data_IF_711322306826
#
_entry.id   IF_711322306826
#
_cell.length_a   1.000
_cell.length_b   1.000
_cell.length_c   1.000
_cell.angle_alpha   90.00
_cell.angle_beta   90.00
_cell.angle_gamma   90.00
#
_symmetry.space_group_name_H-M   'P 1'
#
loop_
_entity.id
_entity.type
_entity.pdbx_description
1 polymer ?
#
# COMPACT_ATOMS: atom_id res chain seq x y z
N UNK A 1 8.43 19.74 -16.73
CA UNK A 1 7.01 19.72 -17.57
C UNK A 1 6.25 20.98 -16.99
N UNK A 2 5.92 21.65 -17.86
CA UNK A 2 4.99 22.74 -17.40
C UNK A 2 3.73 22.02 -18.18
N UNK A 3 2.52 21.56 -17.42
CA UNK A 3 1.27 21.58 -17.41
C UNK A 3 0.57 22.93 -17.64
N UNK A 4 -0.50 23.00 -18.74
CA UNK A 4 -1.46 24.05 -18.99
C UNK A 4 -3.18 23.76 -18.76
N UNK A 5 -3.53 22.60 -18.59
CA UNK A 5 -4.40 22.05 -18.13
C UNK A 5 -4.36 21.24 -16.92
N UNK A 6 -5.44 21.05 -16.20
CA UNK A 6 -5.57 20.33 -14.69
C UNK A 6 -6.82 19.98 -14.66
N UNK A 7 -6.73 18.62 -14.84
CA UNK A 7 -8.25 18.04 -15.16
C UNK A 7 -8.23 17.15 -13.35
N UNK A 8 -9.29 17.37 -12.66
CA UNK A 8 -9.30 16.75 -11.41
C UNK A 8 -10.97 15.82 -11.60
N UNK A 9 -10.47 14.75 -11.47
CA UNK A 9 -11.17 13.83 -11.53
C UNK A 9 -11.92 12.83 -9.73
N UNK A 10 -13.33 13.25 -9.95
CA UNK A 10 -14.17 12.31 -8.76
C UNK A 10 -14.40 11.25 -9.21
N UNK A 11 -13.97 9.73 -8.62
CA UNK A 11 -14.53 8.49 -9.74
C UNK A 11 -15.09 7.66 -8.48
N UNK A 12 -16.61 7.59 -8.77
CA UNK A 12 -17.52 6.57 -8.18
C UNK A 12 -17.65 5.37 -8.76
N UNK A 13 -18.20 4.65 -7.93
CA UNK A 13 -18.93 3.21 -8.99
C UNK A 13 -19.52 3.43 -9.84
N UNK A 14 -20.52 4.49 -10.44
CA UNK A 14 -20.81 4.07 -11.71
C UNK A 14 -21.33 5.44 -12.30
N UNK A 15 -20.53 6.40 -11.89
CA UNK A 15 -20.15 7.83 -12.31
C UNK A 15 -18.50 8.56 -12.02
N UNK A 16 -18.80 9.24 -12.71
CA UNK A 16 -17.47 10.31 -12.83
C UNK A 16 -17.70 11.72 -12.89
N UNK A 17 -16.88 12.22 -12.07
CA UNK A 17 -16.95 14.26 -11.77
C UNK A 17 -15.54 14.48 -12.75
N UNK A 18 -15.98 15.53 -13.70
CA UNK A 18 -14.76 15.88 -14.55
C UNK A 18 -14.64 17.49 -13.95
N UNK A 19 -13.79 17.92 -13.58
CA UNK A 19 -13.21 19.19 -13.89
C UNK A 19 -12.41 19.75 -14.59
N UNK A 20 -11.72 20.95 -15.24
CA UNK A 20 -10.70 20.94 -16.16
C UNK A 20 -10.81 22.92 -15.11
N UNK A 21 -9.73 22.81 -15.06
CA UNK A 21 -8.62 24.29 -14.98
C UNK A 21 -7.78 24.63 -15.91
N UNK A 22 -7.85 25.93 -16.56
CA UNK A 22 -6.82 26.28 -17.15
C UNK A 22 -5.59 26.87 -16.30
N UNK A 23 -4.31 27.46 -17.01
CA UNK A 23 -2.96 27.93 -16.73
C UNK A 23 -3.24 28.78 -15.29
N UNK A 24 -4.25 29.55 -15.44
CA UNK A 24 -4.30 30.43 -14.32
C UNK A 24 -5.47 29.99 -13.19
N UNK A 25 -5.99 28.64 -13.36
CA UNK A 25 -6.58 27.97 -12.28
C UNK A 25 -8.27 28.32 -12.18
N UNK A 26 -8.40 28.74 -13.64
CA UNK A 26 -10.00 28.97 -13.96
C UNK A 26 -10.42 27.60 -13.89
N UNK A 27 -11.94 27.87 -13.71
CA UNK A 27 -12.36 26.59 -14.45
C UNK A 27 -13.07 26.85 -15.73
N UNK A 28 -12.81 25.80 -16.55
CA UNK A 28 -12.90 26.36 -18.11
C UNK A 28 -14.09 24.77 -18.90
N UNK A 29 -13.95 23.75 -17.64
CA UNK A 29 -15.05 23.21 -17.89
C UNK A 29 -15.48 22.11 -16.53
N UNK A 30 -16.71 21.51 -16.55
CA UNK A 30 -16.80 20.74 -15.86
C UNK A 30 -18.27 19.77 -16.56
N UNK A 31 -18.17 17.97 -16.20
CA UNK A 31 -18.67 17.20 -16.74
C UNK A 31 -19.44 16.28 -15.61
N UNK A 32 -20.48 15.71 -15.99
CA UNK A 32 -21.12 14.43 -15.08
C UNK A 32 -21.26 13.19 -15.94
N UNK A 33 -20.74 12.11 -15.58
CA UNK A 33 -20.79 11.24 -16.89
C UNK A 33 -20.78 9.86 -16.00
N UNK A 34 -21.16 8.37 -16.87
CA UNK A 34 -21.01 7.76 -16.36
C UNK A 34 -19.81 6.68 -16.54
N UNK A 35 -19.43 6.02 -15.27
CA UNK A 35 -18.30 5.26 -15.03
C UNK A 35 -18.11 3.85 -16.34
N UNK A 36 -17.86 4.29 -17.53
CA UNK A 36 -18.15 3.52 -18.61
C UNK A 36 -17.07 3.75 -19.56
N UNK A 37 -16.35 2.96 -20.16
CA UNK A 37 -15.58 3.20 -21.31
C UNK A 37 -15.42 4.37 -22.71
N UNK A 38 -17.24 3.92 -22.77
CA UNK A 38 -17.52 4.77 -23.55
C UNK A 38 -17.75 6.61 -23.46
N UNK A 39 -18.77 5.97 -22.33
CA UNK A 39 -18.76 7.52 -21.64
C UNK A 39 -17.34 8.42 -21.57
N UNK A 40 -16.66 7.27 -21.11
CA UNK A 40 -15.30 8.24 -20.25
C UNK A 40 -14.88 8.70 -21.86
N UNK A 41 -14.72 8.01 -22.57
CA UNK A 41 -14.23 8.68 -24.39
C UNK A 41 -14.90 9.80 -24.76
N UNK A 42 -16.00 9.47 -25.11
CA UNK A 42 -16.75 10.56 -25.57
C UNK A 42 -16.38 11.94 -24.45
N UNK A 43 -17.19 11.67 -23.43
CA UNK A 43 -16.28 13.00 -22.55
C UNK A 43 -15.19 13.77 -23.02
N UNK A 44 -14.40 12.58 -22.38
CA UNK A 44 -12.72 13.65 -22.60
C UNK A 44 -12.72 13.62 -23.64
N UNK A 45 -12.79 13.45 -25.18
CA UNK A 45 -12.30 13.93 -26.10
C UNK A 45 -13.72 15.01 -26.89
N UNK A 46 -14.71 15.18 -25.99
CA UNK A 46 -15.45 16.21 -26.40
C UNK A 46 -14.93 17.56 -25.88
N UNK A 47 -14.31 17.42 -24.39
CA UNK A 47 -13.63 18.73 -23.83
C UNK A 47 -12.09 18.76 -24.56
N UNK A 48 -11.87 18.15 -24.95
CA UNK A 48 -10.39 18.82 -25.25
C UNK A 48 -10.48 19.03 -26.68
N UNK A 49 -11.39 18.47 -27.77
CA UNK A 49 -12.29 19.17 -29.11
C UNK A 49 -12.30 20.55 -28.94
N UNK A 50 -13.65 20.98 -27.48
CA UNK A 50 -14.57 21.91 -27.60
C UNK A 50 -13.83 23.14 -26.96
N UNK A 51 -12.30 22.61 -26.12
CA UNK A 51 -11.14 23.61 -25.52
C UNK A 51 -9.71 23.78 -26.42
N UNK A 52 -9.92 23.06 -27.47
CA UNK A 52 -8.27 23.32 -28.38
C UNK A 52 -7.70 22.69 -27.59
N UNK A 53 -7.89 21.74 -26.74
CA UNK A 53 -6.69 21.14 -25.42
C UNK A 53 -5.69 20.19 -26.10
N UNK A 54 -4.44 19.98 -26.40
CA UNK A 54 -3.40 18.89 -26.70
C UNK A 54 -3.24 17.96 -24.95
N UNK A 55 -3.48 16.64 -25.67
CA UNK A 55 -3.21 15.77 -24.58
C UNK A 55 -1.95 15.74 -23.65
N UNK A 56 -0.77 15.77 -24.38
CA UNK A 56 0.76 16.34 -23.99
C UNK A 56 0.53 17.31 -22.70
N UNK A 57 -0.20 18.79 -22.90
CA UNK A 57 -0.23 20.06 -22.19
C UNK A 57 -1.33 19.63 -20.74
N UNK A 58 -2.07 18.15 -20.57
CA UNK A 58 -2.72 18.11 -19.91
C UNK A 58 -2.19 17.17 -18.60
N UNK A 59 -2.22 17.47 -17.43
CA UNK A 59 -2.41 16.31 -15.84
C UNK A 59 -3.75 15.77 -15.41
N UNK A 60 -3.48 14.83 -15.27
CA UNK A 60 -4.92 14.23 -15.33
C UNK A 60 -5.13 13.43 -13.59
N UNK A 61 -5.68 14.23 -12.51
CA UNK A 61 -5.06 14.06 -11.07
C UNK A 61 -6.33 13.16 -10.23
N UNK A 62 -6.18 12.30 -10.14
CA UNK A 62 -7.74 11.77 -9.41
C UNK A 62 -7.36 11.07 -7.86
N UNK A 63 -8.46 11.15 -7.59
CA UNK A 63 -8.29 9.94 -5.80
C UNK A 63 -8.45 8.47 -6.12
N UNK A 64 -7.36 8.02 -5.39
CA UNK A 64 -7.10 6.47 -5.56
C UNK A 64 -8.38 5.79 -4.70
N UNK A 65 -9.45 5.59 -5.44
CA UNK A 65 -10.60 4.99 -5.02
C UNK A 65 -11.09 3.08 -5.55
N UNK A 66 -9.82 2.65 -5.66
CA UNK A 66 -9.50 1.56 -6.24
C UNK A 66 -9.74 0.70 -7.69
N UNK A 67 -10.87 -0.32 -8.08
CA UNK A 67 -10.92 -0.22 -8.68
C UNK A 67 -11.69 -0.23 -9.46
N UNK A 68 -12.43 0.79 -8.81
CA UNK A 68 -13.23 2.51 -9.85
C UNK A 68 -12.81 2.89 -10.89
N UNK A 69 -11.53 3.05 -10.62
CA UNK A 69 -10.26 4.25 -11.67
C UNK A 69 -10.33 3.48 -12.63
N UNK A 70 -10.21 1.81 -12.92
CA UNK A 70 -9.21 1.13 -13.85
C UNK A 70 -9.84 1.30 -15.39
N UNK A 71 -11.02 2.09 -15.59
CA UNK A 71 -11.77 1.99 -17.20
C UNK A 71 -10.96 4.02 -17.22
N UNK A 72 -11.24 4.40 -16.77
CA UNK A 72 -10.50 5.39 -16.95
C UNK A 72 -8.68 5.60 -17.11
N UNK A 73 -7.88 4.72 -16.33
CA UNK A 73 -6.86 4.55 -15.79
C UNK A 73 -6.29 4.18 -17.21
N UNK A 74 -6.39 2.79 -16.84
CA UNK A 74 -6.22 2.15 -18.22
C UNK A 74 -6.34 2.60 -19.95
N UNK A 75 -7.55 3.48 -20.10
CA UNK A 75 -7.90 4.34 -21.42
C UNK A 75 -6.38 5.40 -21.67
N UNK A 76 -6.42 6.35 -20.54
CA UNK A 76 -5.63 7.50 -20.32
C UNK A 76 -3.98 6.78 -20.28
N UNK A 77 -3.63 5.70 -19.70
CA UNK A 77 -2.81 5.01 -19.89
C UNK A 77 -2.08 4.60 -21.45
N UNK A 78 -3.11 4.14 -21.83
CA UNK A 78 -3.02 3.53 -23.59
C UNK A 78 -2.97 4.92 -24.82
N UNK A 79 -2.99 5.87 -24.05
CA UNK A 79 -2.89 7.41 -24.51
C UNK A 79 -1.34 7.90 -24.37
N UNK A 80 -0.28 7.53 -23.49
CA UNK A 80 0.56 7.60 -22.52
C UNK A 80 0.10 9.49 -22.14
N UNK A 81 -0.85 9.36 -21.42
CA UNK A 81 -1.46 10.44 -20.73
C UNK A 81 -0.78 11.00 -19.55
N UNK A 82 -0.65 12.41 -18.50
CA UNK A 82 0.09 12.19 -17.47
C UNK A 82 -1.15 12.14 -16.28
N UNK A 83 -0.90 11.05 -16.09
CA UNK A 83 -1.88 10.45 -14.42
C UNK A 83 -1.35 10.86 -13.07
N UNK A 84 -1.52 11.72 -12.34
CA UNK A 84 -1.41 11.69 -10.77
C UNK A 84 -2.46 11.01 -10.20
N UNK A 85 -1.83 9.89 -9.70
CA UNK A 85 -3.23 9.46 -8.30
C UNK A 85 -2.59 9.87 -6.68
N UNK A 86 -3.50 10.54 -6.38
CA UNK A 86 -3.34 10.98 -5.17
C UNK A 86 -4.28 9.94 -3.92
N UNK A 87 -3.88 10.25 -2.87
CA UNK A 87 -4.72 9.98 -1.43
C UNK A 87 -5.54 11.06 -1.41
N UNK A 88 -6.76 10.97 -0.82
CA UNK A 88 -8.15 11.66 -1.00
C UNK A 88 -7.48 12.32 0.26
N UNK A 89 -6.68 11.49 1.22
CA UNK A 89 -6.55 12.42 2.67
C UNK A 89 -5.37 13.15 2.57
N UNK A 90 -4.45 13.43 1.06
CA UNK A 90 -3.76 14.47 1.32
C UNK A 90 -4.27 15.48 0.32
N UNK A 91 -5.27 15.03 -0.77
CA UNK A 91 -6.25 16.51 -1.38
C UNK A 91 -6.84 16.78 -0.42
N UNK A 92 -7.41 16.29 1.16
CA UNK A 92 -8.27 17.13 1.80
C UNK A 92 -7.49 17.76 2.70
N UNK A 93 -6.28 17.27 3.20
CA UNK A 93 -5.24 18.09 3.79
C UNK A 93 -4.95 19.42 3.53
N UNK A 94 -4.54 19.38 1.94
CA UNK A 94 -4.45 20.65 1.27
C UNK A 94 -4.79 21.74 1.32
N UNK A 95 -6.27 21.60 1.03
CA UNK A 95 -7.25 22.80 1.16
C UNK A 95 -7.73 23.29 2.26
N UNK A 96 -7.30 22.86 3.55
CA UNK A 96 -7.85 23.74 5.04
C UNK A 96 -9.38 23.13 5.44
N UNK A 97 -10.02 24.24 5.85
CA UNK A 97 -11.20 24.33 6.41
C UNK A 97 -12.04 24.00 5.24
N UNK A 98 -12.98 23.10 4.82
CA UNK A 98 -13.70 23.14 3.57
C UNK A 98 -15.16 22.72 4.28
N UNK A 99 -16.16 23.68 3.42
CA UNK A 99 -17.50 23.52 3.78
C UNK A 99 -18.64 22.88 2.90
N UNK A 100 -19.06 21.60 2.61
CA UNK A 100 -20.03 21.58 1.78
C UNK A 100 -19.18 20.17 1.17
N UNK A 101 -19.98 19.15 0.65
CA UNK A 101 -19.32 18.12 0.27
C UNK A 101 -20.61 17.38 -1.07
N UNK A 102 -19.99 17.79 -2.57
CA UNK A 102 -20.95 16.90 -3.37
C UNK A 102 -19.44 16.89 -4.44
N UNK A 103 -19.47 15.32 -5.37
CA UNK A 103 -19.00 15.22 -5.93
C UNK A 103 -18.46 15.98 -7.08
N UNK A 104 -19.13 17.47 -7.40
CA UNK A 104 -18.67 18.43 -8.28
C UNK A 104 -17.76 19.10 -7.66
N UNK A 105 -18.02 19.21 -6.44
CA UNK A 105 -16.68 19.98 -5.80
C UNK A 105 -15.98 19.48 -5.11
N UNK A 106 -15.83 17.98 -5.17
CA UNK A 106 -14.81 17.08 -4.93
C UNK A 106 -13.95 17.15 -6.40
N UNK A 107 -14.53 17.21 -7.63
CA UNK A 107 -13.70 17.13 -8.15
C UNK A 107 -12.77 18.37 -8.51
N UNK A 108 -13.63 19.55 -8.30
CA UNK A 108 -12.94 21.13 -8.62
C UNK A 108 -11.56 20.65 -7.35
N UNK A 109 -11.77 20.60 -6.43
CA UNK A 109 -10.92 20.45 -5.40
C UNK A 109 -9.73 19.35 -5.58
N UNK A 110 -9.66 18.57 -6.28
CA UNK A 110 -8.80 17.74 -7.08
C UNK A 110 -8.44 18.55 -7.88
N UNK A 111 -8.91 19.17 -9.02
CA UNK A 111 -8.44 20.13 -10.12
C UNK A 111 -7.86 21.21 -9.18
N UNK A 112 -7.73 21.71 -8.43
CA UNK A 112 -7.16 22.52 -7.39
C UNK A 112 -5.40 22.24 -6.63
N UNK A 113 -5.91 21.05 -6.40
CA UNK A 113 -4.79 20.75 -5.90
C UNK A 113 -3.87 20.43 -6.80
N UNK A 114 -4.12 19.76 -7.87
CA UNK A 114 -3.09 18.92 -9.01
C UNK A 114 -2.38 20.86 -9.43
N UNK A 115 -3.35 21.92 -9.62
CA UNK A 115 -2.49 23.37 -10.06
C UNK A 115 -1.63 23.87 -9.30
N UNK A 116 -2.05 23.55 -8.02
CA UNK A 116 -1.52 24.26 -7.00
C UNK A 116 -0.10 23.68 -6.38
N UNK A 117 0.11 22.23 -6.93
CA UNK A 117 1.20 21.46 -6.57
C UNK A 117 1.72 20.89 -7.59
N UNK A 118 1.34 21.85 -9.00
CA UNK A 118 2.11 21.06 -9.75
C UNK A 118 3.32 21.55 -10.07
N UNK A 119 4.12 21.36 -9.33
CA UNK A 119 5.73 21.88 -9.50
C UNK A 119 5.82 20.55 -8.11
N UNK A 120 5.36 19.58 -7.59
CA UNK A 120 5.66 18.45 -6.75
C UNK A 120 4.88 17.16 -7.77
N UNK A 121 4.50 17.19 -9.39
CA UNK A 121 3.87 15.86 -9.56
C UNK A 121 4.73 14.99 -9.44
N UNK A 122 4.05 13.78 -8.82
CA UNK A 122 4.30 12.34 -9.15
C UNK A 122 3.42 11.42 -10.40
N UNK A 123 3.70 11.22 -11.30
CA UNK A 123 3.24 11.04 -12.42
C UNK A 123 3.19 9.30 -11.48
N UNK A 124 2.08 9.14 -12.00
CA UNK A 124 1.67 7.51 -11.84
C UNK A 124 2.51 6.32 -13.02
N UNK A 125 2.78 5.37 -12.34
CA UNK A 125 3.23 4.58 -12.90
C UNK A 125 2.62 3.50 -13.27
N UNK A 126 1.93 2.67 -14.17
CA UNK A 126 1.29 1.44 -14.37
C UNK A 126 2.12 0.31 -14.13
N UNK A 127 1.47 -0.71 -13.03
CA UNK A 127 1.89 -1.75 -12.62
C UNK A 127 1.75 -2.65 -13.64
N UNK A 128 2.67 -3.43 -14.08
CA UNK A 128 2.12 -4.69 -14.92
C UNK A 128 1.17 -5.66 -14.69
N UNK A 129 1.05 -6.04 -15.46
CA UNK A 129 -0.71 -6.96 -15.04
C UNK A 129 0.13 -7.98 -14.21
N UNK A 130 0.79 -8.65 -14.42
CA UNK A 130 1.51 -10.15 -13.13
C UNK A 130 1.05 -9.05 -11.91
N UNK A 131 1.77 -7.94 -11.62
CA UNK A 131 1.69 -7.51 -10.30
C UNK A 131 0.30 -6.97 -10.25
N UNK A 132 -0.85 -6.74 -10.86
CA UNK A 132 -2.30 -6.46 -10.60
C UNK A 132 -2.55 -7.69 -10.50
N UNK A 133 -2.24 -9.02 -11.00
CA UNK A 133 -2.78 -10.21 -10.50
C UNK A 133 -2.32 -10.96 -9.17
N UNK A 134 -1.09 -10.32 -8.86
CA UNK A 134 -0.51 -10.83 -7.39
C UNK A 134 -1.22 -10.05 -6.59
N UNK A 135 -1.60 -8.79 -6.95
CA UNK A 135 -2.15 -7.73 -5.88
C UNK A 135 -3.57 -8.91 -5.25
N UNK A 136 -4.24 -8.90 -6.83
CA UNK A 136 -5.98 -9.51 -6.33
C UNK A 136 -5.76 -11.10 -5.71
N UNK A 137 -4.22 -11.89 -5.64
CA UNK A 137 -4.57 -12.97 -5.07
C UNK A 137 -4.04 -12.90 -4.08
N UNK A 138 -3.03 -12.20 -3.02
CA UNK A 138 -2.92 -11.48 -1.70
C UNK A 138 -4.26 -10.54 -1.07
N UNK A 139 -5.11 -9.95 -2.07
CA UNK A 139 -6.51 -9.66 -1.62
C UNK A 139 -7.48 -10.79 -0.85
N UNK A 140 -7.74 -11.75 -2.00
CA UNK A 140 -8.62 -13.26 -1.85
C UNK A 140 -7.95 -13.41 -0.55
N UNK A 141 -5.97 -14.16 -0.52
CA UNK A 141 -5.99 -14.33 0.54
C UNK A 141 -6.53 -14.00 1.94
N UNK A 142 -5.98 -12.74 1.81
CA UNK A 142 -6.70 -11.88 3.24
C UNK A 142 -7.85 -11.90 3.51
N UNK A 143 -8.59 -12.14 2.82
CA UNK A 143 -10.32 -12.25 2.77
C UNK A 143 -10.68 -13.89 3.53
N UNK A 144 -10.21 -14.85 2.68
CA UNK A 144 -10.30 -16.16 3.19
C UNK A 144 -9.37 -16.40 4.85
N UNK A 145 -8.27 -15.65 4.95
CA UNK A 145 -7.91 -15.66 6.40
C UNK A 145 -9.11 -14.73 7.32
N UNK A 146 -9.39 -13.59 7.10
CA UNK A 146 -10.68 -12.98 7.69
C UNK A 146 -11.77 -13.91 8.10
N UNK A 147 -12.35 -14.68 7.30
CA UNK A 147 -13.44 -15.54 7.49
C UNK A 147 -12.84 -16.84 8.28
N UNK A 148 -11.93 -16.76 7.97
CA UNK A 148 -11.22 -18.36 8.70
C UNK A 148 -11.47 -17.68 10.56
N UNK A 149 -10.93 -16.92 10.64
CA UNK A 149 -10.42 -16.15 11.99
C UNK A 149 -11.95 -15.77 12.98
N UNK A 150 -12.74 -15.85 11.94
CA UNK A 150 -14.08 -14.73 12.35
C UNK A 150 -14.86 -15.81 12.97
N UNK A 151 -14.48 -17.44 11.98
CA UNK A 151 -15.28 -18.72 12.77
C UNK A 151 -14.39 -19.35 13.86
N UNK A 152 -13.47 -19.64 13.94
CA UNK A 152 -12.03 -19.65 14.91
C UNK A 152 -12.79 -19.30 16.30
N UNK A 153 -12.78 -17.86 15.78
CA UNK A 153 -12.72 -17.17 17.15
C UNK A 153 -14.11 -16.83 17.96
N UNK A 154 -15.31 -16.81 17.29
CA UNK A 154 -16.54 -17.22 17.57
C UNK A 154 -17.02 -18.09 18.96
N UNK A 155 -16.12 -19.57 18.04
CA UNK A 155 -16.53 -21.00 18.74
C UNK A 155 -15.26 -21.12 20.40
N UNK A 156 -14.36 -20.06 19.97
CA UNK A 156 -12.97 -20.01 21.39
C UNK A 156 -14.00 -19.07 22.54
N UNK A 157 -14.90 -17.72 22.16
CA UNK A 157 -15.41 -17.05 23.15
C UNK A 157 -16.47 -17.48 23.58
N UNK A 158 -17.22 -18.70 23.21
CA UNK A 158 -18.01 -19.35 23.83
C UNK A 158 -17.23 -20.45 24.71
N UNK A 159 -16.60 -20.64 24.93
CA UNK A 159 -15.55 -21.54 25.84
C UNK A 159 -15.52 -20.86 27.39
N UNK A 160 -16.53 -21.49 28.13
CA UNK A 160 -16.66 -21.12 29.29
C UNK A 160 -17.92 -20.67 29.81
N UNK A 161 -19.03 -20.41 28.65
CA UNK A 161 -20.12 -19.71 28.48
C UNK A 161 -21.17 -21.03 28.47
N UNK A 162 -21.03 -22.00 27.79
CA UNK A 162 -21.28 -23.07 27.12
C UNK A 162 -21.73 -24.53 27.58
N UNK A 163 -21.96 -25.00 27.35
CA UNK A 163 -21.67 -26.97 27.95
C UNK A 163 -20.98 -26.88 26.53
N UNK A 164 -20.02 -28.49 27.53
CA UNK A 164 -19.21 -29.47 26.33
C UNK A 164 -20.06 -29.88 25.23
N UNK A 165 -21.63 -30.05 25.02
CA UNK A 165 -21.88 -30.63 24.03
C UNK A 165 -22.31 -29.91 23.15
N UNK A 166 -23.01 -28.36 23.68
CA UNK A 166 -23.39 -27.44 22.60
C UNK A 166 -22.33 -26.95 21.90
N UNK A 167 -20.63 -26.73 22.60
CA UNK A 167 -19.70 -26.43 21.95
C UNK A 167 -18.95 -27.43 20.61
N UNK A 168 -19.05 -28.80 21.20
CA UNK A 168 -18.82 -30.30 20.27
C UNK A 168 -19.42 -29.84 18.86
N UNK A 169 -21.08 -29.45 19.24
CA UNK A 169 -22.29 -29.31 17.90
C UNK A 169 -21.73 -28.14 16.76
N UNK A 170 -21.34 -27.36 17.32
CA UNK A 170 -21.00 -26.04 16.65
C UNK A 170 -19.37 -26.35 16.60
N UNK A 171 -18.81 -26.87 16.74
CA UNK A 171 -17.16 -27.41 16.55
C UNK A 171 -17.58 -28.44 15.09
N UNK A 172 -18.32 -28.88 15.38
CA UNK A 172 -18.90 -29.85 14.09
C UNK A 172 -18.96 -29.43 13.09
N UNK A 173 -20.27 -28.15 12.78
CA UNK A 173 -20.85 -27.43 12.13
C UNK A 173 -19.89 -26.29 11.50
N UNK A 174 -18.56 -26.38 12.31
CA UNK A 174 -18.05 -25.54 11.65
C UNK A 174 -16.20 -26.31 10.74
N UNK A 175 -16.10 -27.64 11.08
CA UNK A 175 -15.09 -28.56 10.77
C UNK A 175 -14.93 -28.04 9.31
N UNK A 176 -15.89 -28.51 8.47
CA UNK A 176 -15.87 -28.17 6.98
C UNK A 176 -15.44 -26.91 6.25
N UNK A 177 -16.54 -25.81 6.58
CA UNK A 177 -15.42 -24.95 6.34
C UNK A 177 -14.28 -24.01 6.91
N UNK A 178 -13.95 -24.29 7.62
CA UNK A 178 -12.97 -24.13 8.42
C UNK A 178 -11.71 -24.79 7.12
N UNK A 179 -11.98 -26.12 6.80
CA UNK A 179 -10.96 -27.41 6.38
C UNK A 179 -11.19 -26.61 4.58
N UNK A 180 -11.84 -26.04 3.94
CA UNK A 180 -12.04 -25.61 2.99
C UNK A 180 -11.14 -24.48 3.08
N UNK A 181 -11.62 -23.97 3.81
CA UNK A 181 -10.99 -22.09 3.89
C UNK A 181 -9.50 -22.79 4.07
N UNK A 182 -9.02 -23.37 4.50
CA UNK A 182 -7.09 -23.97 4.88
C UNK A 182 -6.83 -24.09 3.60
N UNK A 183 -7.61 -25.22 2.84
CA UNK A 183 -7.25 -25.83 1.40
C UNK A 183 -6.83 -24.56 0.28
N UNK A 184 -7.86 -23.76 0.32
CA UNK A 184 -7.66 -22.67 -0.37
C UNK A 184 -7.02 -21.60 -0.24
N UNK A 185 -6.87 -21.71 1.21
CA UNK A 185 -5.58 -20.24 1.80
C UNK A 185 -4.21 -20.90 1.14
N UNK A 186 -3.90 -22.70 1.15
CA UNK A 186 -2.89 -23.00 0.76
C UNK A 186 -2.95 -23.08 -0.54
N UNK A 187 -3.76 -23.18 -1.77
CA UNK A 187 -3.55 -23.27 -3.01
C UNK A 187 -3.50 -21.62 -3.56
N UNK A 188 -3.72 -20.78 -2.71
CA UNK A 188 -3.72 -19.14 -3.32
C UNK A 188 -2.49 -18.88 -2.91
N UNK A 189 -1.50 -20.02 -2.02
CA UNK A 189 -0.33 -19.47 -1.57
C UNK A 189 1.19 -20.16 -2.58
N UNK A 190 0.75 -21.38 -3.03
CA UNK A 190 0.70 -21.99 -4.34
C UNK A 190 0.90 -21.18 -5.99
N UNK A 191 0.00 -20.72 -6.13
CA UNK A 191 -0.25 -20.25 -7.07
C UNK A 191 0.26 -18.75 -7.07
N UNK A 192 0.52 -17.93 -5.81
CA UNK A 192 1.30 -17.03 -5.58
C UNK A 192 2.92 -17.14 -5.99
N UNK A 193 3.17 -18.45 -5.51
CA UNK A 193 4.45 -19.00 -6.09
C UNK A 193 4.86 -19.28 -6.98
N UNK A 194 4.12 -19.46 -8.26
CA UNK A 194 3.71 -19.77 -9.17
C UNK A 194 4.18 -18.99 -10.30
N UNK A 195 3.38 -18.27 -9.81
CA UNK A 195 3.17 -16.60 -10.88
C UNK A 195 3.97 -15.70 -10.28
N UNK A 196 5.04 -15.88 -9.24
CA UNK A 196 6.56 -15.13 -9.00
C UNK A 196 7.13 -15.75 -9.45
N UNK A 197 7.26 -17.17 -9.80
CA UNK A 197 8.53 -18.01 -10.87
C UNK A 197 8.34 -17.68 -12.38
N UNK A 198 7.10 -17.51 -12.68
CA UNK A 198 7.17 -17.43 -14.34
C UNK A 198 7.62 -16.11 -14.46
N UNK A 199 8.01 -14.92 -13.47
CA UNK A 199 8.37 -13.62 -14.40
C UNK A 199 10.02 -13.71 -13.82
N UNK A 200 11.11 -13.61 -14.45
CA UNK A 200 12.38 -13.71 -14.19
C UNK A 200 12.60 -12.13 -13.36
N UNK A 201 12.28 -11.27 -13.38
CA UNK A 201 12.72 -9.97 -12.40
C UNK A 201 11.80 -10.25 -10.88
N UNK A 202 10.51 -10.84 -11.06
CA UNK A 202 9.83 -10.76 -9.86
C UNK A 202 10.14 -11.94 -9.22
N UNK A 203 10.88 -13.41 -9.67
CA UNK A 203 11.20 -14.01 -9.11
C UNK A 203 12.71 -14.20 -8.15
N UNK A 204 13.78 -12.81 -9.14
CA UNK A 204 14.58 -12.49 -8.64
C UNK A 204 14.68 -11.98 -7.45
N UNK A 205 13.77 -10.55 -7.26
CA UNK A 205 13.25 -9.83 -6.14
C UNK A 205 12.90 -9.93 -5.27
N UNK A 206 11.91 -11.65 -5.24
CA UNK A 206 11.65 -12.60 -4.27
C UNK A 206 12.66 -13.27 -3.74
N UNK A 207 13.83 -13.66 -4.16
CA UNK A 207 14.68 -14.42 -3.73
C UNK A 207 15.75 -13.37 -2.72
N UNK A 208 15.91 -12.28 -3.48
CA UNK A 208 16.75 -10.88 -2.67
C UNK A 208 15.56 -10.74 -1.38
N UNK A 209 14.40 -10.49 -1.39
CA UNK A 209 13.58 -10.37 -0.47
C UNK A 209 13.73 -11.26 0.80
N UNK A 210 13.47 -12.32 0.43
CA UNK A 210 12.89 -13.47 1.51
C UNK A 210 14.37 -14.05 1.72
N UNK A 211 15.44 -13.67 1.21
CA UNK A 211 17.01 -14.31 2.25
C UNK A 211 17.43 -12.94 2.94
N UNK A 212 16.64 -12.07 3.47
CA UNK A 212 16.19 -11.36 4.79
C UNK A 212 15.65 -11.91 5.82
N UNK A 213 16.10 -12.40 7.16
CA UNK A 213 15.83 -13.16 8.11
C UNK A 213 14.37 -12.52 8.41
N UNK A 214 13.45 -13.61 8.96
CA UNK A 214 11.56 -13.11 9.08
C UNK A 214 11.28 -12.85 7.39
N UNK A 215 11.16 -13.06 6.35
CA UNK A 215 10.53 -12.10 5.77
C UNK A 215 10.15 -13.60 4.57
N UNK A 216 9.08 -14.24 4.73
CA UNK A 216 8.29 -14.82 4.05
C UNK A 216 7.47 -14.32 2.69
N UNK A 217 7.03 -15.51 2.17
CA UNK A 217 6.66 -15.52 1.17
C UNK A 217 5.36 -13.76 1.32
N UNK A 218 4.61 -13.97 1.98
CA UNK A 218 3.31 -13.10 1.92
C UNK A 218 3.54 -11.72 1.98
N UNK A 219 5.10 -11.62 2.92
CA UNK A 219 5.58 -10.29 3.17
C UNK A 219 6.30 -9.61 2.34
N UNK A 220 7.21 -11.18 1.19
CA UNK A 220 7.97 -10.05 0.19
C UNK A 220 7.01 -9.66 -0.91
N UNK A 221 5.89 -10.46 -1.14
CA UNK A 221 5.21 -10.71 -2.52
C UNK A 221 4.08 -9.13 -2.24
N UNK A 222 3.83 -9.17 -0.58
CA UNK A 222 3.28 -7.52 0.14
C UNK A 222 4.26 -6.50 -0.61
N UNK A 223 5.41 -6.46 -0.07
CA UNK A 223 6.34 -5.66 -0.53
C UNK A 223 6.55 -5.34 -2.10
N UNK A 224 6.92 -6.17 -2.82
CA UNK A 224 6.98 -5.98 -4.98
C UNK A 224 5.81 -5.24 -4.63
N UNK A 225 4.63 -5.74 -4.71
CA UNK A 225 3.28 -4.70 -5.08
C UNK A 225 3.35 -3.86 -4.63
N UNK A 226 3.56 -3.46 -3.36
CA UNK A 226 3.57 -1.76 -2.70
C UNK A 226 4.15 -1.19 -3.07
N UNK A 227 5.30 -1.54 -3.58
CA UNK A 227 6.82 -0.57 -4.14
C UNK A 227 6.56 -0.97 -5.79
N UNK A 228 5.78 -1.53 -6.46
CA UNK A 228 5.50 -1.82 -7.79
C UNK A 228 6.78 -2.10 -8.15
N UNK A 229 7.20 -3.02 -7.71
CA UNK A 229 9.08 -3.44 -8.34
C UNK A 229 9.91 -2.85 -8.31
N UNK A 230 9.76 -1.76 -6.80
CA UNK A 230 10.70 -0.79 -6.35
C UNK A 230 10.67 0.38 -7.46
N UNK A 231 9.84 0.58 -8.47
CA UNK A 231 9.62 1.51 -9.37
C UNK A 231 9.39 3.06 -8.13
N UNK A 232 7.87 2.76 -7.40
CA UNK A 232 7.38 4.01 -7.26
C UNK A 232 7.61 4.43 -5.94
N UNK A 233 8.59 3.45 -4.60
CA UNK A 233 9.36 3.53 -3.55
C UNK A 233 10.76 2.99 -3.87
N UNK A 234 11.97 3.82 -4.05
CA UNK A 234 13.04 3.05 -4.45
C UNK A 234 13.95 3.31 -2.99
N UNK A 235 13.42 4.32 -2.46
CA UNK A 235 14.09 4.51 -0.74
C UNK A 235 13.46 3.77 0.17
N UNK A 236 14.12 2.95 1.09
CA UNK A 236 14.07 2.05 2.31
C UNK A 236 13.27 3.32 3.59
N UNK A 237 13.67 4.77 3.62
CA UNK A 237 13.26 5.38 4.49
C UNK A 237 11.74 6.00 4.35
N UNK A 238 11.02 5.98 2.57
CA UNK A 238 10.12 6.51 2.56
C UNK A 238 9.19 4.97 2.81
N UNK A 239 9.77 4.03 2.32
CA UNK A 239 8.73 2.86 2.90
C UNK A 239 8.89 2.95 4.31
N UNK A 240 9.51 3.04 4.61
CA UNK A 240 9.12 2.63 6.40
C UNK A 240 8.59 3.75 6.91
N UNK A 241 8.26 5.07 6.15
CA UNK A 241 7.40 5.91 6.94
C UNK A 241 6.00 5.71 6.05
N UNK A 242 5.77 4.66 5.14
CA UNK A 242 4.09 4.30 3.97
C UNK A 242 4.23 3.24 5.14
N UNK A 243 4.85 2.41 5.78
CA UNK A 243 4.21 1.33 6.53
C UNK A 243 4.26 1.55 8.00
N UNK A 244 4.24 2.85 8.15
CA UNK A 244 4.31 3.32 9.67
C UNK A 244 4.91 2.92 10.51
N UNK A 245 6.30 2.42 10.03
CA UNK A 245 7.32 2.32 11.32
C UNK A 245 7.96 3.31 11.75
N UNK A 246 7.91 4.52 11.53
CA UNK A 246 9.02 5.61 11.92
C UNK A 246 7.78 6.27 12.59
N UNK A 247 8.66 6.66 13.83
CA UNK A 247 7.76 7.43 14.40
C UNK A 247 8.23 9.17 14.09
N UNK A 248 7.32 10.23 13.60
CA UNK A 248 7.18 11.58 13.51
C UNK A 248 7.66 12.22 15.16
N UNK A 249 8.48 13.60 15.51
CA UNK A 249 8.63 14.18 16.41
C UNK A 249 7.46 14.73 16.34
N UNK A 250 6.94 15.07 17.60
CA UNK A 250 5.53 16.16 17.90
C UNK A 250 6.15 17.33 18.70
N UNK A 251 7.06 18.29 18.51
CA UNK A 251 7.64 19.02 19.38
C UNK A 251 6.97 20.48 18.24
N UNK A 252 7.04 21.48 19.42
CA UNK A 252 6.60 22.90 18.65
C UNK A 252 6.99 23.78 20.04
N UNK A 253 8.25 24.92 19.17
CA UNK A 253 8.57 25.35 20.62
C UNK A 253 9.55 24.77 21.58
N UNK A 254 9.87 25.48 23.04
CA UNK A 254 9.79 25.55 24.08
C UNK A 254 9.04 24.36 24.75
N UNK A 255 7.75 24.68 24.38
CA UNK A 255 6.57 24.47 25.38
C UNK A 255 5.84 23.08 25.41
N UNK A 256 5.47 22.73 24.12
CA UNK A 256 5.32 21.38 23.06
C UNK A 256 6.34 20.14 22.98
N UNK A 257 6.33 19.16 23.85
CA UNK A 257 7.38 17.93 23.81
C UNK A 257 5.98 17.05 24.10
N UNK A 258 5.77 16.74 23.02
CA UNK A 258 4.63 15.56 22.69
C UNK A 258 5.82 13.94 22.21
N UNK A 259 4.73 12.98 22.63
CA UNK A 259 4.95 11.52 22.21
C UNK A 259 5.56 11.42 21.01
N UNK A 260 6.57 11.01 20.56
CA UNK A 260 6.99 10.81 19.27
C UNK A 260 6.14 9.34 18.91
N UNK A 261 5.07 10.04 17.69
CA UNK A 261 4.28 8.87 17.27
C UNK A 261 4.08 8.23 15.70
N UNK A 262 3.53 7.39 15.49
CA UNK A 262 3.28 7.03 14.16
C UNK A 262 2.11 7.41 13.17
N UNK A 263 2.47 7.93 12.08
CA UNK A 263 0.98 8.14 11.00
C UNK A 263 0.27 7.02 11.14
N UNK A 264 -0.60 7.91 11.63
CA UNK A 264 -2.57 6.72 11.64
C UNK A 264 -2.47 6.86 10.16
N UNK A 265 -2.23 7.57 8.81
CA UNK A 265 -2.19 7.47 7.03
C UNK A 265 -1.26 6.36 6.70
N UNK A 266 -0.28 5.46 7.71
CA UNK A 266 0.32 4.21 7.35
C UNK A 266 -0.55 3.24 6.72
N UNK A 267 0.22 2.41 6.03
CA UNK A 267 -0.09 1.01 5.51
C UNK A 267 -0.69 0.07 6.57
N UNK A 268 -1.59 -0.26 7.37
CA UNK A 268 -1.69 -1.08 8.16
C UNK A 268 -1.20 -2.38 7.75
N UNK A 269 -1.88 -2.77 6.83
CA UNK A 269 -1.58 -4.38 6.47
C UNK A 269 0.16 -4.93 5.72
N UNK A 270 0.88 -3.95 5.65
CA UNK A 270 2.22 -3.98 5.42
C UNK A 270 2.79 -3.94 7.00
N UNK A 271 2.10 -2.86 8.12
CA UNK A 271 2.73 -2.99 9.20
C UNK A 271 2.88 -4.28 10.03
N UNK A 272 1.50 -4.73 9.55
CA UNK A 272 1.36 -5.61 10.33
C UNK A 272 2.12 -7.42 9.59
N UNK A 273 2.44 -7.37 8.69
CA UNK A 273 3.19 -8.29 7.98
C UNK A 273 5.07 -8.15 8.59
N UNK A 274 5.21 -6.76 8.40
CA UNK A 274 6.46 -6.25 9.14
C UNK A 274 6.87 -6.95 10.48
N UNK A 275 5.24 -6.86 11.14
CA UNK A 275 5.47 -7.40 12.93
C UNK A 275 5.65 -8.44 13.05
N UNK A 276 5.21 -9.75 12.09
CA UNK A 276 5.07 -10.93 11.85
C UNK A 276 6.68 -11.30 11.36
N UNK A 277 7.43 -10.68 10.88
CA UNK A 277 8.67 -10.95 10.03
C UNK A 277 9.64 -10.82 11.33
N UNK A 278 9.58 -9.31 11.70
CA UNK A 278 10.35 -9.20 12.94
C UNK A 278 10.04 -10.42 14.35
N UNK A 279 9.10 -10.32 14.33
CA UNK A 279 8.87 -11.49 15.37
C UNK A 279 9.31 -12.71 15.22
N UNK A 280 8.95 -13.32 13.48
CA UNK A 280 10.04 -14.23 13.12
C UNK A 280 12.04 -14.06 12.71
N UNK A 281 12.24 -13.07 13.24
CA UNK A 281 13.57 -12.62 12.79
C UNK A 281 14.49 -12.93 14.34
N UNK A 282 13.67 -12.58 14.90
CA UNK A 282 13.98 -12.63 16.79
C UNK A 282 14.42 -13.93 17.31
N UNK A 283 13.49 -14.39 16.59
CA UNK A 283 13.91 -16.15 17.18
C UNK A 283 15.09 -17.04 16.17
N UNK A 284 15.31 -16.29 14.93
CA UNK A 284 16.73 -16.75 14.37
C UNK A 284 17.51 -16.02 14.93
N UNK A 285 18.62 -16.98 15.33
CA UNK A 285 19.95 -16.86 15.98
C UNK A 285 20.90 -15.60 14.74
N UNK A 286 21.22 -15.05 15.03
CA UNK A 286 22.17 -13.48 14.34
C UNK A 286 22.06 -12.12 15.25
N UNK A 287 22.26 -11.36 14.69
CA UNK A 287 22.39 -9.86 15.19
C UNK A 287 21.14 -9.39 15.19
N UNK A 288 20.20 -9.64 14.47
CA UNK A 288 18.91 -9.36 14.81
C UNK A 288 18.42 -9.47 16.19
N UNK A 289 18.44 -11.12 16.32
CA UNK A 289 18.01 -11.76 17.84
C UNK A 289 19.18 -10.88 18.96
N UNK A 290 20.26 -10.65 18.87
CA UNK A 290 21.17 -10.13 19.47
C UNK A 290 21.14 -8.57 20.19
N UNK A 291 20.44 -8.22 18.93
CA UNK A 291 20.16 -6.65 18.78
C UNK A 291 18.95 -6.63 19.73
N UNK A 292 18.13 -7.43 20.01
CA UNK A 292 16.60 -7.17 20.37
C UNK A 292 17.03 -7.79 21.66
N UNK A 293 17.81 -8.60 21.92
CA UNK A 293 18.01 -9.15 23.58
C UNK A 293 18.90 -7.80 24.33
N UNK A 294 19.75 -7.97 23.71
CA UNK A 294 20.45 -6.51 24.44
C UNK A 294 19.91 -4.85 24.54
N UNK A 295 18.67 -4.76 23.47
CA UNK A 295 17.94 -3.50 23.75
C UNK A 295 16.87 -3.51 24.87
N UNK A 296 16.58 -5.06 25.17
CA UNK A 296 15.34 -5.10 26.10
C UNK A 296 16.56 -5.02 27.46
N UNK A 297 17.41 -5.92 27.48
CA UNK A 297 18.32 -5.69 28.81
C UNK A 297 18.76 -4.65 29.34
N UNK A 298 19.11 -3.40 28.46
CA UNK A 298 19.16 -2.04 28.53
C UNK A 298 17.61 -1.45 29.24
N UNK A 299 16.75 -2.18 29.46
CA UNK A 299 15.03 -1.76 29.86
C UNK A 299 14.56 -1.45 28.81
N UNK A 300 14.77 -0.89 27.28
CA UNK A 300 13.91 -0.45 26.72
C UNK A 300 12.72 -1.01 26.19
N UNK A 301 11.73 -0.39 25.83
CA UNK A 301 9.97 -1.29 26.06
C UNK A 301 10.45 -2.39 24.22
N UNK A 302 9.88 -3.86 25.22
CA UNK A 302 9.84 -4.71 23.61
C UNK A 302 9.16 -4.57 22.61
N UNK A 303 8.08 -3.53 22.96
CA UNK A 303 7.46 -3.10 21.63
C UNK A 303 8.38 -2.36 20.86
N UNK A 304 8.37 -0.92 21.68
CA UNK A 304 9.75 0.09 20.80
C UNK A 304 10.71 -0.73 20.06
N UNK A 305 11.68 -1.89 20.71
CA UNK A 305 12.56 -2.31 20.02
C UNK A 305 12.25 -3.35 18.97
N UNK A 306 11.07 -4.06 18.70
CA UNK A 306 10.18 -4.88 17.45
C UNK A 306 10.00 -3.70 16.56
N UNK A 307 9.77 -2.79 16.97
CA UNK A 307 9.31 -1.34 15.76
C UNK A 307 10.95 -1.23 15.11
N UNK A 308 11.86 -1.19 15.73
CA UNK A 308 13.13 -0.53 15.29
C UNK A 308 13.56 -1.85 14.63
N UNK A 309 13.54 -3.30 14.79
CA UNK A 309 13.57 -4.49 14.09
C UNK A 309 12.85 -4.07 12.89
N UNK A 310 11.60 -4.30 13.36
CA UNK A 310 10.63 -3.82 11.31
C UNK A 310 11.36 -2.68 10.66
N UNK A 311 12.20 -1.71 10.73
CA UNK A 311 12.64 -1.12 10.17
C UNK A 311 14.28 -1.32 9.72
N UNK A 312 14.89 -1.80 10.74
CA UNK A 312 15.96 -2.75 10.36
C UNK A 312 15.91 -3.60 8.95
N UNK A 313 14.69 -4.68 8.93
CA UNK A 313 14.24 -5.22 7.86
C UNK A 313 14.17 -4.68 6.94
N UNK A 314 13.54 -3.38 6.80
CA UNK A 314 12.99 -2.46 5.34
C UNK A 314 14.24 -1.80 5.03
N UNK A 315 15.08 -1.56 6.09
CA UNK A 315 16.43 -1.13 5.50
C UNK A 315 17.34 -2.22 4.93
N UNK A 316 17.31 -3.31 4.93
CA UNK A 316 18.22 -4.47 4.43
C UNK A 316 17.40 -5.13 3.08
N UNK A 317 16.12 -5.08 3.39
CA UNK A 317 15.12 -5.37 1.60
C UNK A 317 15.91 -4.41 0.84
N UNK A 318 15.77 -2.86 1.31
CA UNK A 318 15.86 -2.02 0.02
C UNK A 318 17.41 -2.15 -0.08
N UNK A 319 17.75 -2.22 0.90
CA UNK A 319 19.81 -2.04 0.41
C UNK A 319 19.93 -3.74 -0.25
N UNK A 320 19.47 -4.64 -0.28
CA UNK A 320 19.99 -5.57 -0.89
C UNK A 320 19.09 -5.93 -2.51
N UNK A 321 18.22 -5.35 -2.21
CA UNK A 321 17.48 -4.98 -3.97
C UNK A 321 18.33 -3.90 -4.68
N UNK A 322 18.60 -2.80 -3.65
CA UNK A 322 19.92 -1.80 -4.74
C UNK A 322 20.58 -2.04 -5.47
N UNK A 323 21.25 -2.97 -4.63
CA UNK A 323 22.78 -3.77 -4.77
C UNK A 323 22.76 -5.26 -5.38
N UNK A 324 21.56 -5.26 -6.09
CA UNK A 324 20.71 -6.92 -6.63
C UNK A 324 21.76 -8.03 -5.64
N UNK A 325 21.46 -8.22 -4.66
CA UNK A 325 22.66 -9.30 -4.01
C UNK A 325 21.62 -9.57 -2.77
N UNK A 326 21.57 -11.17 -2.31
CA UNK A 326 21.05 -11.77 -0.90
C UNK A 326 21.86 -11.24 0.28
N UNK A 327 21.15 -11.42 0.94
CA UNK A 327 21.56 -10.80 2.36
C UNK A 327 22.36 -11.83 3.21
N UNK A 328 23.31 -11.38 3.16
CA UNK A 328 24.87 -12.77 3.88
C UNK A 328 24.55 -11.82 5.32
N UNK A 329 24.94 -12.96 6.16
CA UNK A 329 24.92 -12.80 7.50
C UNK A 329 26.08 -12.52 7.79
N UNK A 330 26.79 -11.26 8.39
CA UNK A 330 27.67 -10.95 9.29
C UNK A 330 27.79 -12.45 10.29
N UNK A 331 28.90 -13.32 9.68
CA UNK A 331 29.65 -14.06 10.34
C UNK A 331 30.46 -12.74 11.58
N UNK A 332 29.95 -12.83 12.75
CA UNK A 332 30.95 -11.96 13.72
C UNK A 332 31.88 -13.45 14.07
N UNK A 333 33.01 -13.70 13.38
CA UNK A 333 34.21 -14.47 14.28
C UNK A 333 34.28 -13.08 15.68
N UNK A 334 33.92 -13.78 16.62
CA UNK A 334 34.58 -13.65 17.94
C UNK A 334 35.83 -13.91 18.42
N UNK A 335 36.63 -12.62 17.91
CA UNK A 335 38.05 -12.92 18.38
C UNK A 335 38.46 -12.96 19.77
N UNK A 336 38.47 -13.98 20.44
CA UNK A 336 39.03 -14.69 21.59
C UNK A 336 40.04 -13.31 21.79
N UNK A 337 39.80 -12.59 22.69
CA UNK A 337 41.26 -11.49 23.04
C UNK A 337 41.81 -12.02 24.16
N UNK A 338 42.81 -12.46 23.87
CA UNK A 338 44.13 -13.45 24.00
C UNK A 338 43.98 -12.81 26.00
#
# INVERSE_FOLDING_TARGET
>A
MQFKHFFGIDVSKNTLDLTVLDIQGNQIAYEHLANDLKSIKKCFLGVLKRHQILMEDCLFCLEYTGIYNLPLVQWLTSLEAHIWLESGSQILKSQGIVRGKSDKVDSLRIAKYAFLNRNEVRLWKAPREIIQYLALLMSLRSRFIKNKKQLEVSVKELNGFLNKETIRSINKHNKAPLNALKLQIDKIEKEILEVIKSDERIHQLYKIITSVDGVGLVTATQVIITTNEFINITEGRKYACYSGVVPFEHRSGTSIRGKNRVSHMANKKIKTLLHLAAISAIRVKGDIQDYYLRKVAEGKHKMSVLNAVRNKIILRIFACVTQERMFEKKINFCLEKP
#
